data_IF_549177275627
#
_entry.id   IF_549177275627
#
_cell.length_a   1.000
_cell.length_b   1.000
_cell.length_c   1.000
_cell.angle_alpha   90.00
_cell.angle_beta   90.00
_cell.angle_gamma   90.00
#
_symmetry.space_group_name_H-M   'P 1'
#
loop_
_entity.id
_entity.type
_entity.pdbx_description
1 polymer ?
#
# COMPACT_ATOMS: atom_id res chain seq x y z
N UNK A 1 2.31 3.25 -11.88
CA UNK A 1 3.55 2.50 -12.74
C UNK A 1 3.20 2.26 -14.37
N UNK A 2 4.04 2.23 -15.32
CA UNK A 2 3.52 1.59 -16.55
C UNK A 2 2.78 0.09 -16.09
N UNK A 3 1.77 0.35 -17.18
CA UNK A 3 0.89 -0.90 -16.77
C UNK A 3 1.59 -2.33 -17.46
N UNK A 4 1.90 -1.95 -18.60
CA UNK A 4 2.74 -3.25 -19.19
C UNK A 4 3.42 -4.12 -18.46
N UNK A 5 4.24 -3.11 -18.06
CA UNK A 5 5.43 -3.81 -17.00
C UNK A 5 5.57 -4.30 -15.62
N UNK A 6 3.92 -4.25 -15.06
CA UNK A 6 3.64 -4.58 -13.97
C UNK A 6 2.97 -6.09 -13.94
N UNK A 7 2.94 -7.01 -13.17
CA UNK A 7 2.52 -7.64 -12.33
C UNK A 7 1.30 -7.75 -11.60
N UNK A 8 -0.21 -7.66 -12.03
CA UNK A 8 -1.68 -7.55 -11.41
C UNK A 8 -1.02 -7.44 -9.59
N UNK A 9 -0.89 -8.60 -8.76
CA UNK A 9 -0.32 -8.52 -7.48
C UNK A 9 0.19 -7.47 -6.98
N UNK A 10 1.39 -6.66 -7.65
CA UNK A 10 2.47 -5.95 -7.30
C UNK A 10 1.88 -4.77 -7.48
N UNK A 11 1.00 -4.61 -8.73
CA UNK A 11 0.58 -2.93 -9.13
C UNK A 11 -0.89 -3.10 -8.22
N UNK A 12 -1.58 -4.04 -7.69
CA UNK A 12 -2.72 -3.37 -6.70
C UNK A 12 -2.36 -3.01 -5.65
N UNK A 13 -1.22 -3.20 -5.16
CA UNK A 13 -0.66 -2.49 -3.89
C UNK A 13 -0.32 -0.89 -4.05
N UNK A 14 0.52 -0.34 -5.47
CA UNK A 14 1.01 0.89 -5.92
C UNK A 14 -0.64 2.06 -6.64
N UNK A 15 -2.04 1.24 -6.73
CA UNK A 15 -2.96 2.39 -7.30
C UNK A 15 -3.28 3.60 -6.49
N UNK A 16 -3.72 4.53 -7.18
CA UNK A 16 -4.27 5.10 -6.12
C UNK A 16 -5.27 5.24 -5.16
N UNK A 17 -5.99 4.24 -5.74
CA UNK A 17 -7.31 3.59 -4.02
C UNK A 17 -6.41 2.48 -3.17
N UNK A 18 -5.57 1.76 -3.63
CA UNK A 18 -4.82 1.50 -2.49
C UNK A 18 -3.63 2.05 -1.37
N UNK A 19 -3.28 3.38 -2.30
CA UNK A 19 -2.95 4.38 -1.53
C UNK A 19 -3.29 4.99 -0.21
N UNK A 20 -4.36 5.36 -1.06
CA UNK A 20 -5.96 6.74 -0.34
C UNK A 20 -6.41 5.39 0.82
N UNK A 21 -6.65 4.32 0.35
CA UNK A 21 -7.14 3.39 1.54
C UNK A 21 -6.00 3.35 2.56
N UNK A 22 -4.68 3.04 2.34
CA UNK A 22 -3.84 2.71 3.55
C UNK A 22 -3.62 4.10 4.19
N UNK A 23 -4.27 5.03 4.01
CA UNK A 23 -4.20 6.39 4.41
C UNK A 23 -5.55 6.73 5.37
N UNK A 24 -6.78 6.06 4.63
CA UNK A 24 -7.70 5.70 5.87
C UNK A 24 -7.32 4.73 6.87
N UNK A 25 -6.78 4.04 6.52
CA UNK A 25 -5.97 2.88 7.93
C UNK A 25 -5.47 3.55 8.80
N UNK A 26 -4.89 4.61 8.70
CA UNK A 26 -3.84 5.37 9.77
C UNK A 26 -4.87 6.14 10.27
N UNK A 27 -5.33 7.02 9.60
CA UNK A 27 -6.66 7.64 9.95
C UNK A 27 -8.27 7.41 10.96
N UNK A 28 -8.64 6.14 10.42
CA UNK A 28 -9.18 5.50 11.62
C UNK A 28 -8.34 4.65 12.71
N UNK A 29 -7.05 4.51 12.56
CA UNK A 29 -6.40 3.85 13.40
C UNK A 29 -5.77 4.80 14.78
N UNK A 30 -5.85 6.17 13.87
CA UNK A 30 -5.55 7.24 15.05
C UNK A 30 -6.93 7.77 15.62
N UNK A 31 -7.78 7.36 15.27
CA UNK A 31 -9.26 7.97 15.74
C UNK A 31 -9.54 6.91 17.18
N UNK A 32 -9.06 5.57 16.47
CA UNK A 32 -9.20 4.68 17.71
C UNK A 32 -8.78 4.58 18.83
N UNK A 33 -7.25 5.07 18.66
CA UNK A 33 -6.71 5.65 20.17
C UNK A 33 -6.55 7.16 20.61
N UNK A 34 -7.41 7.34 20.27
CA UNK A 34 -7.82 9.00 20.82
C UNK A 34 -9.14 8.86 22.71
N UNK A 35 -8.67 9.62 22.94
CA UNK A 35 -10.12 9.81 23.79
C UNK A 35 -10.77 10.02 23.95
N UNK A 36 -11.34 10.98 22.74
CA UNK A 36 -12.36 12.20 22.50
C UNK A 36 -13.73 10.86 21.93
N UNK A 37 -13.24 10.50 20.64
CA UNK A 37 -14.43 9.53 19.78
C UNK A 37 -15.21 8.91 20.82
N UNK A 38 -16.58 8.96 20.32
CA UNK A 38 -17.69 7.84 21.68
C UNK A 38 -17.09 6.29 20.27
N UNK A 39 -18.08 5.48 20.46
CA UNK A 39 -18.12 3.97 20.15
C UNK A 39 -18.72 4.43 18.72
N UNK A 40 -20.09 5.46 18.71
CA UNK A 40 -20.96 5.61 17.32
C UNK A 40 -19.68 6.65 16.54
N UNK A 41 -19.35 7.68 17.11
CA UNK A 41 -18.39 7.97 15.86
C UNK A 41 -17.07 6.78 15.70
N UNK A 42 -16.53 6.34 16.19
CA UNK A 42 -15.53 5.16 15.59
C UNK A 42 -16.35 4.27 14.57
N UNK A 43 -17.55 4.02 14.44
CA UNK A 43 -17.94 3.07 13.59
C UNK A 43 -18.53 4.40 12.67
N UNK A 44 -19.11 5.39 12.89
CA UNK A 44 -19.15 6.32 11.64
C UNK A 44 -17.67 6.53 10.98
N UNK A 45 -16.62 6.72 11.40
CA UNK A 45 -15.80 6.72 11.02
C UNK A 45 -15.01 5.82 10.16
N UNK A 46 -15.45 4.42 10.73
CA UNK A 46 -15.29 3.22 9.85
C UNK A 46 -15.83 2.99 8.86
N UNK A 47 -16.73 3.28 8.74
CA UNK A 47 -18.36 2.98 7.57
C UNK A 47 -18.13 4.24 6.69
N UNK A 48 -17.07 5.86 6.86
CA UNK A 48 -16.70 6.22 5.72
C UNK A 48 -16.12 5.68 4.45
N UNK A 49 -16.57 6.04 3.62
CA UNK A 49 -15.71 6.13 2.21
C UNK A 49 -15.45 7.12 1.44
N UNK A 50 -14.52 6.94 0.54
CA UNK A 50 -14.12 7.71 -0.26
C UNK A 50 -14.07 7.15 -1.71
N UNK A 51 -13.92 8.31 -3.12
CA UNK A 51 -13.55 7.90 -4.19
C UNK A 51 -12.20 8.39 -4.70
N UNK A 52 -11.66 8.16 -5.60
CA UNK A 52 -10.22 8.27 -6.14
C UNK A 52 -10.78 9.62 -6.77
N UNK A 53 -11.58 10.08 -7.74
CA UNK A 53 -12.36 10.90 -8.26
C UNK A 53 -12.63 12.05 -7.37
N UNK A 54 -13.59 11.74 -6.13
CA UNK A 54 -14.01 12.67 -5.40
C UNK A 54 -12.54 13.14 -4.38
N UNK A 55 -11.82 12.92 -4.45
CA UNK A 55 -10.39 13.69 -3.81
C UNK A 55 -9.59 14.67 -5.02
N UNK A 56 -9.75 13.75 -5.99
CA UNK A 56 -8.75 14.44 -6.94
C UNK A 56 -9.51 15.79 -7.36
N UNK A 57 -10.90 15.84 -7.19
CA UNK A 57 -11.90 16.94 -7.69
C UNK A 57 -11.70 17.56 -6.41
N UNK A 58 -11.33 17.41 -4.94
CA UNK A 58 -11.38 18.46 -4.19
C UNK A 58 -9.59 18.92 -4.13
N UNK A 59 -8.70 17.64 -4.38
CA UNK A 59 -7.42 18.93 -4.77
C UNK A 59 -7.33 19.65 -5.27
N UNK A 60 -7.97 19.91 -6.88
CA UNK A 60 -7.86 21.29 -7.52
C UNK A 60 -8.58 22.69 -6.73
N UNK A 61 -9.22 22.14 -5.72
CA UNK A 61 -9.74 23.76 -4.78
C UNK A 61 -8.69 24.05 -3.40
N UNK A 62 -8.34 22.66 -2.89
CA UNK A 62 -7.08 22.61 -2.17
C UNK A 62 -5.31 22.27 -2.35
N UNK A 63 -4.90 22.40 -3.14
CA UNK A 63 -3.67 22.18 -4.18
C UNK A 63 -2.72 21.38 -2.74
N UNK A 64 -4.01 20.43 -2.32
CA UNK A 64 -2.50 19.34 -1.52
C UNK A 64 -3.43 17.93 -1.30
N UNK A 65 -3.38 17.36 -1.51
CA UNK A 65 -3.04 15.69 -1.70
C UNK A 65 -4.24 14.99 -0.45
N UNK A 66 -3.45 15.14 0.62
CA UNK A 66 -3.61 15.12 1.66
C UNK A 66 -5.02 15.48 2.50
N UNK A 67 -4.84 16.74 2.50
CA UNK A 67 -5.93 17.69 2.77
C UNK A 67 -7.03 17.49 1.89
N UNK A 68 -7.04 17.61 0.49
CA UNK A 68 -8.27 16.79 0.01
C UNK A 68 -9.06 15.56 0.53
N UNK A 69 -8.01 14.37 0.48
CA UNK A 69 -8.77 13.13 0.83
C UNK A 69 -9.09 13.34 2.35
N UNK A 70 -8.83 14.05 3.37
CA UNK A 70 -9.25 14.21 4.69
C UNK A 70 -10.49 15.11 4.37
N UNK A 71 -10.65 15.77 3.70
CA UNK A 71 -12.04 16.80 3.68
C UNK A 71 -13.09 15.79 3.28
N UNK A 72 -12.57 14.90 2.38
CA UNK A 72 -13.87 13.82 1.17
C UNK A 72 -14.16 12.57 2.57
N UNK A 73 -13.18 11.96 3.33
CA UNK A 73 -13.28 10.96 3.87
C UNK A 73 -14.19 11.77 5.34
N UNK A 74 -13.84 13.19 5.82
CA UNK A 74 -14.42 13.74 6.79
C UNK A 74 -16.58 14.02 6.70
N UNK A 75 -16.14 14.28 5.34
CA UNK A 75 -17.60 14.60 4.58
C UNK A 75 -18.12 13.17 5.12
N UNK A 76 -17.80 12.24 4.65
CA UNK A 76 -18.18 10.59 4.96
C UNK A 76 -18.65 10.14 5.98
N UNK A 77 -17.96 10.69 6.87
CA UNK A 77 -18.37 10.66 8.46
C UNK A 77 -19.34 11.42 9.25
N UNK A 78 -19.72 12.23 8.37
CA UNK A 78 -20.50 13.26 8.89
C UNK A 78 -20.20 14.06 9.80
N UNK A 79 -20.73 14.15 11.50
CA UNK A 79 -20.71 14.52 12.60
C UNK A 79 -19.21 14.22 13.45
N UNK A 80 -19.08 12.85 13.04
CA UNK A 80 -17.59 12.37 13.44
C UNK A 80 -16.59 12.28 12.70
N UNK A 81 -16.58 12.77 11.23
CA UNK A 81 -15.14 13.95 11.16
C UNK A 81 -14.85 14.80 11.37
N UNK A 82 -14.77 15.56 12.63
CA UNK A 82 -14.24 16.30 13.30
C UNK A 82 -13.04 15.74 13.64
N UNK A 83 -13.06 14.45 13.69
CA UNK A 83 -12.02 13.53 14.96
C UNK A 83 -10.77 13.48 13.88
N UNK A 84 -11.04 13.01 11.99
CA UNK A 84 -10.44 12.81 11.35
C UNK A 84 -8.82 13.62 11.05
N UNK A 85 -8.09 13.23 11.30
CA UNK A 85 -6.50 13.96 11.31
C UNK A 85 -6.42 15.31 12.34
N UNK A 86 -7.18 14.47 13.20
CA UNK A 86 -7.20 15.53 14.84
C UNK A 86 -5.35 15.54 15.55
N UNK A 87 -5.05 16.20 15.27
CA UNK A 87 -3.61 16.33 15.51
C UNK A 87 -2.56 15.41 14.75
N UNK A 88 -2.69 14.94 13.97
CA UNK A 88 -2.11 14.51 13.03
C UNK A 88 -1.95 15.50 11.59
N UNK A 89 -0.18 15.34 11.17
CA UNK A 89 0.41 16.16 9.95
C UNK A 89 0.05 15.10 8.81
N UNK A 90 0.35 15.87 7.76
CA UNK A 90 0.06 14.94 6.27
C UNK A 90 1.29 14.23 6.25
N UNK A 91 2.66 14.31 6.95
CA UNK A 91 3.69 13.06 7.23
C UNK A 91 3.56 11.72 8.00
N UNK A 92 2.38 11.91 8.73
CA UNK A 92 2.07 11.23 9.84
C UNK A 92 1.23 10.11 9.16
N UNK A 93 0.56 10.75 7.75
CA UNK A 93 -0.57 9.76 7.31
C UNK A 93 0.49 9.45 6.18
N UNK A 94 1.07 10.20 5.36
CA UNK A 94 2.15 9.69 4.20
C UNK A 94 3.28 8.68 4.49
N UNK A 95 3.64 8.75 5.32
CA UNK A 95 5.08 7.63 5.82
C UNK A 95 4.39 6.46 6.47
N UNK A 96 3.28 6.73 7.53
CA UNK A 96 3.15 5.57 7.75
C UNK A 96 2.20 4.26 6.69
N UNK A 97 1.25 5.00 5.83
CA UNK A 97 0.97 4.71 5.13
C UNK A 97 1.60 3.87 3.53
N UNK A 98 3.11 4.51 3.36
CA UNK A 98 3.71 4.01 2.66
C UNK A 98 4.28 2.41 3.23
N UNK A 99 4.52 2.69 4.68
CA UNK A 99 5.31 1.81 5.07
C UNK A 99 4.21 0.09 5.23
N UNK A 100 2.85 0.64 5.22
CA UNK A 100 2.58 -0.48 5.21
C UNK A 100 2.05 -1.29 3.46
N UNK A 101 2.28 0.05 2.91
CA UNK A 101 1.83 -0.57 1.33
C UNK A 101 3.25 -1.16 0.92
N UNK A 102 4.69 -0.65 1.91
CA UNK A 102 5.85 -1.16 1.04
C UNK A 102 5.81 -2.78 2.18
N UNK A 103 5.35 -3.03 3.14
CA UNK A 103 5.05 -4.00 3.78
C UNK A 103 4.35 -5.04 2.95
N UNK A 104 3.34 -4.87 2.39
CA UNK A 104 2.58 -5.80 1.51
C UNK A 104 3.05 -6.25 0.25
N UNK A 105 4.16 -5.18 -0.27
CA UNK A 105 4.18 -5.18 -1.39
C UNK A 105 5.65 -6.27 -1.34
N UNK A 106 6.54 -6.06 -0.06
CA UNK A 106 7.50 -7.37 0.84
C UNK A 106 7.36 -7.94 0.32
N UNK A 107 6.33 -8.40 1.19
CA UNK A 107 5.44 -10.16 1.41
C UNK A 107 5.33 -10.50 -0.29
N UNK A 108 5.04 -9.90 -0.84
CA UNK A 108 4.37 -10.88 -2.54
C UNK A 108 6.51 -10.90 -3.11
N UNK A 109 6.89 -9.87 -2.10
CA UNK A 109 8.19 -10.11 -2.87
C UNK A 109 8.91 -10.84 -2.52
N UNK A 110 9.23 -11.37 -1.24
CA UNK A 110 9.73 -12.24 -0.44
C UNK A 110 8.77 -14.09 -0.68
N UNK A 111 7.89 -13.70 -0.90
CA UNK A 111 7.11 -14.98 -1.38
C UNK A 111 7.66 -15.61 -2.92
N UNK A 112 7.54 -14.71 -3.91
CA UNK A 112 8.16 -14.84 -4.87
C UNK A 112 9.52 -15.69 -4.79
N UNK A 113 10.68 -14.83 -4.24
CA UNK A 113 12.27 -14.99 -4.20
C UNK A 113 12.05 -16.74 -3.29
N UNK A 114 11.01 -17.20 -2.66
CA UNK A 114 11.06 -18.35 -1.68
C UNK A 114 10.78 -19.66 -2.77
N UNK A 115 9.56 -19.15 -3.62
CA UNK A 115 9.30 -20.18 -5.00
C UNK A 115 10.20 -20.34 -5.85
N UNK A 116 11.04 -19.02 -6.13
CA UNK A 116 12.56 -19.28 -6.88
C UNK A 116 13.73 -19.98 -6.39
N UNK A 117 14.19 -19.84 -4.79
CA UNK A 117 15.07 -20.79 -4.46
C UNK A 117 14.66 -22.01 -4.33
N UNK A 118 13.13 -22.56 -4.28
CA UNK A 118 12.68 -24.01 -4.17
C UNK A 118 12.56 -24.39 -5.66
N UNK A 119 12.65 -23.97 -6.66
CA UNK A 119 12.72 -23.95 -8.38
C UNK A 119 14.26 -24.36 -8.12
N UNK A 120 15.00 -23.55 -7.95
CA UNK A 120 16.34 -23.33 -8.10
C UNK A 120 17.00 -24.80 -7.51
N UNK A 121 16.83 -24.82 -6.36
CA UNK A 121 17.24 -26.27 -5.47
C UNK A 121 16.75 -27.42 -6.25
N UNK A 122 15.31 -27.84 -6.61
CA UNK A 122 14.72 -28.82 -7.63
C UNK A 122 15.68 -29.07 -9.03
N UNK A 123 16.19 -27.99 -9.52
CA UNK A 123 16.71 -28.12 -10.87
C UNK A 123 17.90 -28.43 -10.57
N UNK A 124 19.04 -28.08 -9.52
CA UNK A 124 20.04 -28.20 -8.98
C UNK A 124 20.25 -29.67 -8.59
N UNK A 125 19.76 -29.86 -8.04
CA UNK A 125 19.61 -31.91 -7.41
C UNK A 125 18.85 -32.38 -8.76
N UNK A 126 18.34 -31.72 -9.82
CA UNK A 126 17.66 -32.99 -11.16
C UNK A 126 19.05 -33.05 -11.51
N UNK A 127 19.73 -31.79 -11.66
CA UNK A 127 20.76 -31.75 -12.96
C UNK A 127 22.69 -31.67 -12.52
N UNK A 128 22.45 -32.84 -11.00
CA UNK A 128 23.78 -32.48 -10.41
C UNK A 128 24.77 -33.14 -11.06
N UNK A 129 24.41 -34.42 -11.86
CA UNK A 129 25.39 -35.03 -12.59
C UNK A 129 25.23 -35.10 -14.41
N UNK A 130 24.32 -33.47 -14.64
CA UNK A 130 24.02 -33.10 -16.08
C UNK A 130 25.70 -32.73 -16.30
N UNK A 131 26.45 -33.47 -17.23
CA UNK A 131 27.40 -32.76 -18.48
C UNK A 131 27.02 -31.66 -19.11
N UNK A 132 27.72 -30.58 -18.74
CA UNK A 132 27.79 -29.53 -19.61
C UNK A 132 28.87 -29.26 -20.17
N UNK A 133 29.07 -28.30 -21.17
CA UNK A 133 30.24 -27.54 -21.35
C UNK A 133 30.35 -26.16 -20.68
N UNK A 134 31.16 -26.08 -19.90
CA UNK A 134 31.47 -24.75 -18.98
C UNK A 134 32.31 -23.44 -20.67
N UNK A 135 32.23 -22.05 -19.83
CA UNK A 135 32.86 -21.55 -20.53
C UNK A 135 33.24 -20.41 -19.81
N UNK A 136 34.67 -19.92 -20.30
CA UNK A 136 35.21 -18.45 -19.29
C UNK A 136 36.01 -17.80 -20.39
N UNK A 137 36.01 -16.69 -20.15
CA UNK A 137 36.88 -15.51 -21.26
C UNK A 137 37.04 -16.13 -22.67
N UNK A 138 36.08 -16.63 -23.16
CA UNK A 138 35.94 -17.03 -24.61
C UNK A 138 36.91 -18.43 -24.50
N UNK A 139 36.50 -18.97 -23.53
CA UNK A 139 37.61 -20.89 -23.91
C UNK A 139 36.48 -21.43 -23.10
N UNK A 140 36.41 -22.65 -23.63
CA UNK A 140 35.64 -23.93 -23.07
C UNK A 140 36.60 -24.74 -22.03
N UNK A 141 35.83 -24.96 -21.24
CA UNK A 141 36.69 -25.36 -19.68
C UNK A 141 35.80 -26.83 -19.38
#
# INVERSE_FOLDING_TARGET
>A
MIARYTREAIDAVWTDAARMEAWRQVEVAACEEMAGPTAADLEAIRAATFTVEAVQEREKVTDHDVAAFVDVLSAGAGPAGRWIHFGLTSSDVLDTALALQLRAAGEIVVAGARDLVAALAARAREHVDTVCVGRTHGVQA
#
